data_IF_808423375990
#
_entry.id   IF_808423375990
#
_cell.length_a   1.000
_cell.length_b   1.000
_cell.length_c   1.000
_cell.angle_alpha   90.00
_cell.angle_beta   90.00
_cell.angle_gamma   90.00
#
_symmetry.space_group_name_H-M   'P 1'
#
loop_
_entity.id
_entity.type
_entity.pdbx_description
1 polymer ?
#
# COMPACT_ATOMS: atom_id res chain seq x y z
N UNK A 1 5.06 -6.98 39.34
CA UNK A 1 4.22 -5.98 38.37
C UNK A 1 4.24 -5.55 37.40
N UNK A 2 5.38 -4.48 37.47
CA UNK A 2 5.80 -3.68 36.29
C UNK A 2 6.59 -4.57 35.03
N UNK A 3 7.33 -5.74 35.41
CA UNK A 3 8.00 -6.66 33.93
C UNK A 3 6.70 -7.04 33.30
N UNK A 4 5.66 -7.45 33.65
CA UNK A 4 4.53 -8.20 33.14
C UNK A 4 4.23 -7.20 32.52
N UNK A 5 3.77 -6.00 32.89
CA UNK A 5 3.34 -5.38 32.06
C UNK A 5 4.12 -4.48 30.62
N UNK A 6 5.42 -4.92 30.87
CA UNK A 6 6.48 -3.73 29.95
C UNK A 6 6.39 -5.46 28.99
N UNK A 7 6.82 -6.25 29.18
CA UNK A 7 6.69 -7.69 28.25
C UNK A 7 5.23 -7.42 27.32
N UNK A 8 3.71 -7.60 28.39
CA UNK A 8 2.42 -7.10 27.56
C UNK A 8 2.74 -6.35 26.44
N UNK A 9 3.24 -5.24 26.75
CA UNK A 9 2.93 -4.14 25.65
C UNK A 9 4.23 -4.46 24.77
N UNK A 10 5.04 -4.77 24.66
CA UNK A 10 5.52 -5.05 24.12
C UNK A 10 5.55 -5.86 22.75
N UNK A 11 4.75 -7.46 23.55
CA UNK A 11 3.77 -8.28 22.72
C UNK A 11 2.96 -7.27 21.76
N UNK A 12 2.31 -6.69 22.36
CA UNK A 12 1.49 -5.69 21.63
C UNK A 12 1.38 -5.08 20.29
N UNK A 13 2.87 -4.16 20.66
CA UNK A 13 3.48 -3.84 19.42
C UNK A 13 4.09 -4.20 18.65
N UNK A 14 4.56 -5.77 18.66
CA UNK A 14 4.97 -6.56 18.09
C UNK A 14 4.09 -7.02 16.63
N UNK A 15 2.58 -7.28 17.49
CA UNK A 15 1.41 -8.26 16.53
C UNK A 15 1.20 -6.77 15.40
N UNK A 16 1.47 -5.73 15.99
CA UNK A 16 1.03 -4.32 14.99
C UNK A 16 1.80 -3.77 13.24
N UNK A 17 3.24 -4.49 14.07
CA UNK A 17 4.25 -4.84 13.21
C UNK A 17 4.44 -5.84 12.49
N UNK A 18 3.51 -6.51 12.36
CA UNK A 18 3.70 -7.76 10.78
C UNK A 18 2.11 -7.33 10.45
N UNK A 19 1.42 -6.54 10.99
CA UNK A 19 0.28 -6.32 9.70
C UNK A 19 0.34 -5.16 9.27
N UNK A 20 1.51 -4.27 9.66
CA UNK A 20 1.42 -2.99 8.63
C UNK A 20 1.95 -3.90 7.28
N UNK A 21 1.11 -3.56 5.83
CA UNK A 21 1.08 -3.44 4.67
C UNK A 21 2.87 -3.13 4.48
N UNK A 22 3.72 -4.60 4.02
CA UNK A 22 4.69 -4.27 3.66
C UNK A 22 4.81 -3.24 2.26
N UNK A 23 5.78 -2.68 2.16
CA UNK A 23 5.91 -1.59 1.22
C UNK A 23 6.40 -2.84 0.42
N UNK A 24 5.38 -3.13 -0.64
CA UNK A 24 5.35 -3.61 -2.12
C UNK A 24 5.69 -2.72 -2.54
N UNK A 25 6.97 -2.56 -3.45
CA UNK A 25 7.98 -1.92 -4.51
C UNK A 25 6.97 -2.23 -5.57
N UNK A 26 5.27 -1.72 -5.37
CA UNK A 26 4.63 -1.25 -6.54
C UNK A 26 5.02 0.25 -6.81
N UNK A 27 6.32 0.23 -7.79
CA UNK A 27 6.63 1.53 -8.49
C UNK A 27 5.74 1.80 -8.84
N UNK A 28 5.08 2.76 -7.61
CA UNK A 28 3.82 3.90 -8.00
C UNK A 28 4.02 4.10 -9.40
N UNK A 29 3.04 3.31 -9.98
CA UNK A 29 2.17 4.62 -11.42
C UNK A 29 1.56 5.09 -10.77
N UNK A 30 2.05 6.17 -10.44
CA UNK A 30 1.95 7.43 -10.06
C UNK A 30 0.29 7.69 -10.35
N UNK A 31 -0.52 7.83 -9.47
CA UNK A 31 -1.80 7.23 -9.49
C UNK A 31 -2.49 8.60 -10.55
N UNK A 32 -2.87 7.96 -11.41
CA UNK A 32 -2.80 8.55 -12.90
C UNK A 32 -4.18 9.27 -12.93
N UNK A 33 -4.77 10.01 -11.92
CA UNK A 33 -5.84 10.42 -11.77
C UNK A 33 -6.16 11.91 -12.50
N UNK A 34 -5.80 11.65 -13.91
CA UNK A 34 -5.64 12.55 -14.90
C UNK A 34 -5.62 12.29 -16.43
N UNK A 35 -4.37 10.70 -16.82
CA UNK A 35 -4.86 10.19 -18.11
C UNK A 35 -5.93 10.17 -18.27
N UNK A 36 -6.65 10.19 -19.51
CA UNK A 36 -7.49 9.80 -20.52
C UNK A 36 -6.88 8.37 -20.90
N UNK A 37 -8.03 6.93 -20.46
CA UNK A 37 -7.33 5.81 -21.09
C UNK A 37 -7.96 5.57 -21.76
N UNK A 38 -7.91 4.90 -22.82
CA UNK A 38 -9.24 4.62 -23.52
C UNK A 38 -8.90 2.83 -24.00
N UNK A 39 -10.33 1.81 -24.37
CA UNK A 39 -9.83 0.89 -24.40
C UNK A 39 -10.72 0.32 -25.75
N UNK A 40 -9.75 -0.72 -26.78
CA UNK A 40 -10.31 -1.00 -27.90
C UNK A 40 -10.12 -2.59 -28.11
N UNK A 41 -10.47 -3.30 -28.18
CA UNK A 41 -10.86 -4.80 -28.39
C UNK A 41 -9.84 -4.87 -26.71
N UNK A 42 -10.51 -4.53 -25.41
CA UNK A 42 -9.77 -4.96 -24.37
C UNK A 42 -8.34 -4.82 -24.33
N UNK A 43 -7.62 -4.02 -25.06
CA UNK A 43 -6.04 -3.42 -24.64
C UNK A 43 -6.63 -1.97 -24.27
N UNK A 44 -6.00 -1.70 -22.99
CA UNK A 44 -6.22 -0.24 -22.24
C UNK A 44 -4.94 0.72 -23.21
N UNK A 45 -4.91 1.18 -23.64
CA UNK A 45 -3.86 2.45 -23.76
C UNK A 45 -4.27 4.00 -23.18
N UNK A 46 -2.91 4.76 -22.85
CA UNK A 46 -3.50 5.70 -22.40
C UNK A 46 -3.51 7.53 -23.78
N UNK A 47 -4.06 7.96 -23.51
CA UNK A 47 -4.71 8.91 -24.61
C UNK A 47 -3.66 10.18 -23.89
N UNK A 48 -2.48 10.25 -24.46
CA UNK A 48 -1.73 11.63 -24.38
C UNK A 48 -2.18 12.92 -24.12
N UNK A 49 -2.42 14.09 -23.34
CA UNK A 49 -2.85 15.28 -23.65
C UNK A 49 -4.78 15.43 -23.63
N UNK A 50 -5.21 14.69 -23.04
CA UNK A 50 -6.55 14.97 -22.84
C UNK A 50 -6.56 16.03 -21.63
#
# INVERSE_FOLDING_TARGET
MQFSTIIATVLSFALLASAAPVAVNEARQEGNHGMCVSSVNGQVSEIVGC
#
